data_IF_415947885903
#
_entry.id   IF_415947885903
#
_cell.length_a   1.000
_cell.length_b   1.000
_cell.length_c   1.000
_cell.angle_alpha   90.00
_cell.angle_beta   90.00
_cell.angle_gamma   90.00
#
_symmetry.space_group_name_H-M   'P 1'
#
loop_
_entity.id
_entity.type
_entity.pdbx_description
1 polymer ?
#
# COMPACT_ATOMS: atom_id res chain seq x y z
N UNK A 1 3.25 19.87 -3.35
CA UNK A 1 3.15 18.83 -3.63
C UNK A 1 1.41 18.69 -4.61
N UNK A 2 1.58 18.03 -5.78
CA UNK A 2 0.56 18.65 -7.04
C UNK A 2 0.47 17.41 -7.77
N UNK A 3 -0.64 16.98 -8.50
CA UNK A 3 -0.59 15.56 -9.51
C UNK A 3 -0.93 16.49 -10.49
N UNK A 4 -0.01 16.42 -11.49
CA UNK A 4 0.27 16.94 -12.93
C UNK A 4 0.23 16.13 -14.39
N UNK A 5 -0.09 16.52 -15.23
CA UNK A 5 0.41 16.18 -16.58
C UNK A 5 1.70 16.85 -16.79
N UNK A 6 2.08 16.15 -18.30
CA UNK A 6 3.67 16.96 -18.26
C UNK A 6 5.05 16.31 -17.89
N UNK A 7 5.89 15.96 -18.66
CA UNK A 7 7.05 15.06 -17.93
C UNK A 7 8.65 15.99 -17.12
N UNK A 8 8.00 17.16 -16.53
CA UNK A 8 8.95 17.53 -15.82
C UNK A 8 8.51 17.52 -13.77
N UNK A 9 8.60 17.07 -12.78
CA UNK A 9 8.32 16.74 -11.63
C UNK A 9 10.05 17.71 -10.75
N UNK A 10 9.49 18.61 -9.74
CA UNK A 10 10.26 18.81 -8.74
C UNK A 10 9.74 18.64 -7.46
N UNK A 11 9.49 17.36 -7.20
CA UNK A 11 8.42 16.72 -5.96
C UNK A 11 7.26 16.56 -6.14
N UNK A 12 6.41 16.71 -7.24
CA UNK A 12 5.14 16.58 -7.52
C UNK A 12 5.17 15.17 -8.45
N UNK A 13 3.35 14.42 -8.68
CA UNK A 13 3.36 13.20 -9.28
C UNK A 13 3.48 14.46 -10.60
N UNK A 14 3.95 13.50 -11.54
CA UNK A 14 4.08 13.61 -12.64
C UNK A 14 3.49 12.56 -13.23
N UNK A 15 2.52 12.83 -14.68
CA UNK A 15 1.63 11.62 -15.43
C UNK A 15 1.60 12.31 -16.84
N UNK A 16 1.20 11.27 -17.75
CA UNK A 16 0.28 12.05 -19.05
C UNK A 16 -0.53 12.66 -19.20
N UNK A 17 -0.67 13.65 -19.98
CA UNK A 17 -1.97 14.75 -20.40
C UNK A 17 -2.99 13.57 -19.86
N UNK A 18 -3.23 12.43 -20.51
CA UNK A 18 -4.56 11.58 -21.36
C UNK A 18 -4.59 11.50 -19.08
N UNK A 19 -3.54 10.75 -18.78
CA UNK A 19 -4.15 10.66 -17.33
C UNK A 19 -4.34 11.03 -16.14
N UNK A 20 -3.82 12.42 -16.30
CA UNK A 20 -4.13 13.58 -15.72
C UNK A 20 -5.59 13.43 -15.96
N UNK A 21 -6.41 13.66 -17.18
CA UNK A 21 -7.51 14.18 -17.30
C UNK A 21 -8.46 12.74 -17.17
N UNK A 22 -8.17 11.96 -16.83
CA UNK A 22 -9.43 11.26 -16.22
C UNK A 22 -9.41 11.29 -14.96
N UNK A 23 -7.89 11.81 -13.95
CA UNK A 23 -8.04 12.04 -12.75
C UNK A 23 -8.73 13.15 -12.23
N UNK A 24 -8.58 14.29 -12.81
CA UNK A 24 -9.37 15.70 -12.85
C UNK A 24 -10.67 15.42 -13.60
N UNK A 25 -11.37 14.57 -14.69
CA UNK A 25 -12.41 14.26 -14.91
C UNK A 25 -13.18 13.56 -13.64
N UNK A 26 -12.80 12.51 -12.92
CA UNK A 26 -13.27 12.13 -11.49
C UNK A 26 -13.41 13.25 -10.26
N UNK A 27 -11.93 14.12 -10.19
CA UNK A 27 -11.83 15.24 -9.24
C UNK A 27 -13.29 16.70 -9.66
N UNK A 28 -13.59 16.73 -10.28
CA UNK A 28 -14.36 17.80 -10.53
C UNK A 28 -15.90 16.98 -10.44
N UNK A 29 -16.07 15.83 -10.98
CA UNK A 29 -17.38 15.20 -10.73
C UNK A 29 -17.38 14.92 -9.25
N UNK A 30 -16.83 14.37 -8.62
CA UNK A 30 -16.83 14.26 -7.14
C UNK A 30 -17.46 15.39 -6.46
N UNK A 31 -16.48 16.70 -6.78
CA UNK A 31 -16.46 17.73 -5.96
C UNK A 31 -18.37 18.89 -6.37
N UNK A 32 -18.37 18.63 -7.71
CA UNK A 32 -19.37 18.82 -8.03
C UNK A 32 -20.61 18.13 -7.35
N UNK A 33 -20.67 16.57 -7.35
CA UNK A 33 -21.26 15.91 -6.51
C UNK A 33 -21.24 16.27 -5.05
N UNK A 34 -20.83 17.30 -4.59
CA UNK A 34 -20.88 17.97 -3.44
C UNK A 34 -20.05 17.39 -2.25
N UNK A 35 -19.14 16.87 -2.31
CA UNK A 35 -17.85 16.20 -1.87
C UNK A 35 -16.96 17.41 -2.00
N UNK A 36 -16.71 17.79 -0.07
CA UNK A 36 -15.49 18.51 0.00
C UNK A 36 -14.22 18.28 0.10
N UNK A 37 -13.98 16.98 -0.92
CA UNK A 37 -12.71 16.60 -1.10
C UNK A 37 -12.71 15.30 -1.74
N UNK A 38 -11.82 14.68 -2.02
CA UNK A 38 -11.82 13.25 -2.30
C UNK A 38 -10.16 12.33 -1.97
N UNK A 39 -10.11 11.29 -1.67
CA UNK A 39 -8.69 11.02 -1.91
C UNK A 39 -8.14 10.44 -2.61
N UNK A 40 -6.62 10.48 -2.71
CA UNK A 40 -5.77 9.95 -3.65
C UNK A 40 -5.01 8.67 -2.94
N UNK A 41 -4.87 7.56 -3.11
CA UNK A 41 -3.68 6.70 -2.97
C UNK A 41 -2.29 6.46 -4.15
N UNK A 42 -1.17 6.53 -3.51
CA UNK A 42 -0.27 6.21 -4.07
C UNK A 42 0.58 5.04 -3.81
N UNK A 43 0.50 4.06 -4.99
CA UNK A 43 1.18 2.51 -4.58
C UNK A 43 2.02 2.41 -5.72
N UNK A 44 3.52 1.50 -5.45
CA UNK A 44 4.56 1.49 -5.87
C UNK A 44 3.95 0.76 -7.61
N UNK A 45 2.85 0.27 -7.33
CA UNK A 45 2.50 -0.75 -8.60
C UNK A 45 0.98 -1.33 -8.15
N UNK A 46 -0.04 -1.53 -9.31
CA UNK A 46 -0.99 -2.34 -8.46
C UNK A 46 -0.55 -4.22 -7.62
N UNK A 47 -0.79 -3.64 -6.22
CA UNK A 47 -0.04 -4.62 -4.99
C UNK A 47 -0.94 -6.22 -5.35
N UNK A 48 -0.69 -6.84 -6.46
CA UNK A 48 -1.04 -8.23 -6.01
C UNK A 48 0.13 -9.17 -6.09
N UNK A 49 -0.57 -10.17 -5.43
CA UNK A 49 0.53 -11.50 -5.50
C UNK A 49 1.50 -11.72 -6.71
N UNK A 50 1.17 -11.79 -7.65
CA UNK A 50 2.24 -11.63 -9.02
C UNK A 50 3.20 -10.35 -8.48
N UNK A 51 2.54 -9.25 -8.27
CA UNK A 51 3.74 -7.86 -8.83
C UNK A 51 4.25 -8.24 -6.79
N UNK A 52 4.13 -8.51 -6.25
CA UNK A 52 4.81 -8.73 -4.97
C UNK A 52 5.66 -9.29 -4.79
N UNK A 53 5.22 -10.51 -5.58
CA UNK A 53 6.76 -12.08 -6.06
C UNK A 53 7.46 -11.09 -6.34
N UNK A 54 7.27 -11.01 -8.07
CA UNK A 54 8.15 -10.31 -9.13
C UNK A 54 9.14 -9.15 -7.88
N UNK A 55 8.80 -8.34 -7.27
CA UNK A 55 9.40 -7.18 -6.70
C UNK A 55 9.95 -8.13 -5.16
N UNK A 56 10.20 -9.35 -4.96
CA UNK A 56 9.93 -10.25 -3.36
C UNK A 56 11.94 -9.54 -3.05
N UNK A 57 12.62 -9.17 -4.05
CA UNK A 57 14.06 -8.91 -3.49
C UNK A 57 14.06 -7.55 -2.88
N UNK A 58 13.01 -6.67 -3.22
CA UNK A 58 13.13 -4.92 -2.81
C UNK A 58 13.25 -4.69 -1.99
N UNK A 59 13.99 -3.69 -1.33
CA UNK A 59 14.04 -3.22 0.37
C UNK A 59 13.02 -2.98 0.62
N UNK A 60 12.05 -2.11 0.01
CA UNK A 60 10.90 -1.75 0.57
C UNK A 60 9.71 -2.84 0.68
N UNK A 61 10.20 -4.03 0.63
CA UNK A 61 8.97 -5.15 0.07
C UNK A 61 8.04 -4.75 0.99
N UNK A 62 8.35 -4.75 2.75
CA UNK A 62 8.00 -4.45 3.85
C UNK A 62 7.07 -3.57 4.37
N UNK A 63 7.91 -2.39 3.72
CA UNK A 63 6.39 -1.13 3.70
C UNK A 63 5.32 -1.39 2.63
N UNK A 64 5.73 -2.09 1.14
CA UNK A 64 4.63 -2.39 0.30
C UNK A 64 3.66 -3.23 1.07
N UNK A 65 4.39 -3.79 2.04
CA UNK A 65 2.98 -5.37 2.50
C UNK A 65 2.25 -4.71 3.51
N UNK A 66 2.50 -3.17 4.11
CA UNK A 66 1.80 -2.59 5.01
C UNK A 66 1.03 -1.82 3.97
N UNK A 67 1.25 -0.99 3.16
CA UNK A 67 0.22 -0.56 2.00
C UNK A 67 -0.57 -1.08 1.71
N UNK A 68 -0.23 -2.58 1.61
CA UNK A 68 -1.03 -3.76 0.46
C UNK A 68 -2.21 -3.81 2.00
N UNK A 69 -1.91 -3.66 3.33
CA UNK A 69 -3.19 -4.06 4.19
C UNK A 69 -4.54 -2.68 3.60
N UNK A 70 -4.23 -1.32 3.57
CA UNK A 70 -5.31 -0.77 3.27
C UNK A 70 -5.91 -0.50 1.80
N UNK A 71 -5.13 -0.78 0.47
CA UNK A 71 -5.34 -1.79 -0.25
C UNK A 71 -6.18 -2.38 -0.39
N UNK A 72 -5.90 -3.91 0.39
CA UNK A 72 -7.15 -4.90 0.47
C UNK A 72 -8.03 -4.32 0.71
N UNK A 73 -8.05 -3.62 2.30
CA UNK A 73 -9.57 -3.13 2.25
C UNK A 73 -10.77 -2.06 1.42
N UNK A 74 -9.80 -1.24 0.70
CA UNK A 74 -10.72 -0.84 -0.39
C UNK A 74 -10.76 -1.74 -1.59
N UNK A 75 -10.17 -3.12 -2.09
CA UNK A 75 -10.05 -3.83 -2.91
C UNK A 75 -11.71 -4.72 -2.62
N UNK A 76 -11.50 -5.20 -1.33
CA UNK A 76 -12.26 -6.24 -0.58
C UNK A 76 -13.78 -5.65 -0.85
N UNK A 77 -14.19 -4.37 -0.41
CA UNK A 77 -15.16 -3.67 0.03
C UNK A 77 -15.50 -2.64 -0.88
N UNK A 78 -14.63 -1.95 -1.57
CA UNK A 78 -14.86 -0.76 -2.79
C UNK A 78 -15.36 0.71 -1.75
N UNK A 79 -14.64 0.42 -0.54
CA UNK A 79 -14.92 1.71 0.62
C UNK A 79 -13.80 2.54 0.62
N UNK A 80 -13.69 3.73 0.94
CA UNK A 80 -12.85 4.48 1.07
C UNK A 80 -12.04 4.42 2.63
N UNK A 81 -10.86 3.69 2.63
CA UNK A 81 -9.75 3.29 3.37
C UNK A 81 -9.87 4.85 4.31
N UNK A 82 -9.77 4.49 6.09
CA UNK A 82 -9.57 4.82 6.37
C UNK A 82 -8.03 5.01 7.42
N UNK A 83 -7.28 6.57 6.88
CA UNK A 83 -5.62 6.28 7.25
C UNK A 83 -5.17 6.84 8.83
N UNK A 84 -4.89 6.06 9.56
CA UNK A 84 -3.95 6.94 10.82
C UNK A 84 -2.54 6.00 11.29
N UNK A 85 -1.80 6.76 11.96
CA UNK A 85 -0.34 6.39 11.88
C UNK A 85 0.20 6.32 13.41
N UNK A 86 0.66 5.33 13.63
CA UNK A 86 1.34 5.32 14.90
C UNK A 86 2.47 4.42 14.81
N UNK A 87 3.82 4.75 15.55
CA UNK A 87 4.79 4.06 15.30
C UNK A 87 5.84 3.91 14.30
N UNK A 88 5.27 5.02 13.24
CA UNK A 88 5.68 5.50 12.03
C UNK A 88 5.33 4.32 10.98
N UNK A 89 4.02 3.55 11.68
CA UNK A 89 3.30 2.11 10.54
C UNK A 89 2.01 3.23 10.37
N UNK A 90 1.27 2.76 9.29
CA UNK A 90 0.25 3.11 8.91
C UNK A 90 -1.00 2.04 9.07
N UNK A 91 -2.21 2.87 9.65
CA UNK A 91 -2.97 1.81 10.24
C UNK A 91 -4.41 2.03 9.58
N UNK A 92 -5.04 0.73 9.09
CA UNK A 92 -6.47 0.93 8.29
C UNK A 92 -7.20 0.86 8.63
N UNK A 93 -8.82 1.77 8.47
CA UNK A 93 -9.84 1.17 9.38
C UNK A 93 -10.08 0.56 10.71
N UNK A 94 -8.83 1.78 11.40
CA UNK A 94 -9.28 1.18 13.13
C UNK A 94 -10.72 1.68 13.49
N UNK A 95 -10.70 1.13 14.37
CA UNK A 95 -12.10 1.06 15.38
C UNK A 95 -11.59 1.09 17.32
N UNK A 96 -12.44 1.44 18.46
CA UNK A 96 -11.78 1.21 19.69
C UNK A 96 -12.31 -0.21 19.67
N UNK A 97 -11.79 -0.87 20.49
CA UNK A 97 -11.86 -2.06 20.83
C UNK A 97 -12.82 -1.99 21.30
N UNK A 98 -13.61 -3.58 21.61
CA UNK A 98 -14.60 -3.41 22.78
C UNK A 98 -14.14 -3.16 23.98
N UNK A 99 -14.73 -2.71 24.71
CA UNK A 99 -14.71 -2.39 25.98
C UNK A 99 -13.33 -0.73 26.57
N UNK A 100 -13.14 -0.33 25.57
CA UNK A 100 -11.97 0.27 25.33
C UNK A 100 -12.29 2.00 26.37
N UNK A 101 -11.58 2.12 27.37
CA UNK A 101 -11.80 2.93 28.22
C UNK A 101 -11.98 4.25 27.64
N UNK A 102 -10.89 4.09 26.69
CA UNK A 102 -10.68 6.00 26.23
C UNK A 102 -10.34 5.70 25.09
N UNK A 103 -10.98 7.08 24.23
CA UNK A 103 -10.97 7.46 22.68
C UNK A 103 -9.92 6.89 22.42
N UNK A 104 -9.86 6.31 20.85
CA UNK A 104 -8.60 6.08 20.14
C UNK A 104 -7.85 7.24 19.56
N UNK A 105 -6.86 7.48 20.14
CA UNK A 105 -5.79 8.63 19.65
C UNK A 105 -4.85 8.24 19.07
N UNK A 106 -4.31 8.40 17.65
CA UNK A 106 -2.94 7.93 17.16
C UNK A 106 -1.82 8.79 17.15
N UNK A 107 -0.61 8.86 17.33
CA UNK A 107 0.28 9.53 17.45
C UNK A 107 1.36 9.13 16.14
N UNK A 108 2.11 9.56 15.61
CA UNK A 108 2.75 9.22 14.75
C UNK A 108 4.23 8.66 14.94
N UNK A 109 4.18 9.41 16.11
CA UNK A 109 5.54 8.65 16.51
C UNK A 109 5.53 7.65 17.97
N UNK A 110 4.06 7.85 18.22
CA UNK A 110 4.12 7.02 19.57
C UNK A 110 4.06 5.88 19.27
N UNK A 111 3.66 4.57 21.05
CA UNK A 111 2.93 3.64 20.28
C UNK A 111 1.32 3.09 19.92
N UNK A 112 1.50 2.30 18.89
CA UNK A 112 0.01 2.37 18.64
C UNK A 112 -1.01 2.03 19.60
N UNK A 113 -2.06 2.47 19.84
CA UNK A 113 -3.24 2.09 20.86
C UNK A 113 -3.67 0.99 20.82
N UNK A 114 -4.53 -0.07 21.28
CA UNK A 114 -5.24 -1.03 21.21
C UNK A 114 -6.57 -0.47 20.15
N UNK A 115 -6.51 -1.32 19.11
CA UNK A 115 -7.49 -1.32 18.00
C UNK A 115 -7.74 -2.55 17.61
N UNK A 116 -9.53 -2.55 17.04
CA UNK A 116 -9.66 -3.67 15.67
C UNK A 116 -9.99 -3.09 14.45
N UNK A 117 -9.84 -3.47 13.89
CA UNK A 117 -10.10 -3.52 12.22
C UNK A 117 -11.46 -3.34 12.26
N UNK A 118 -12.73 -2.41 11.76
CA UNK A 118 -14.39 -2.33 11.71
C UNK A 118 -14.75 -3.53 10.97
N UNK A 119 -15.65 -4.64 11.38
CA UNK A 119 -16.22 -5.71 11.09
C UNK A 119 -16.82 -5.61 9.80
N UNK A 120 -17.05 -4.21 9.24
CA UNK A 120 -17.63 -4.33 7.88
C UNK A 120 -16.90 -4.59 6.90
N UNK A 121 -15.21 -4.41 7.42
CA UNK A 121 -13.98 -4.43 5.88
C UNK A 121 -13.58 -5.71 6.88
N UNK A 122 -13.16 -6.51 8.25
CA UNK A 122 -12.28 -7.19 8.59
C UNK A 122 -12.42 -8.69 8.04
N UNK A 123 -13.78 -9.08 7.70
CA UNK A 123 -13.83 -10.37 7.32
C UNK A 123 -13.39 -10.75 5.87
N UNK A 124 -14.10 -9.76 5.29
CA UNK A 124 -13.41 -9.24 3.69
C UNK A 124 -11.98 -8.98 2.98
N UNK A 125 -11.70 -8.32 3.77
CA UNK A 125 -10.34 -8.22 3.64
C UNK A 125 -9.64 -9.01 4.18
N UNK A 126 -9.58 -9.93 5.27
CA UNK A 126 -8.91 -11.26 6.11
C UNK A 126 -9.01 -12.44 4.71
N UNK A 127 -10.17 -12.28 3.90
CA UNK A 127 -10.45 -13.49 2.95
C UNK A 127 -9.45 -13.06 1.69
N UNK A 128 -9.36 -11.72 1.26
CA UNK A 128 -8.80 -11.35 0.33
C UNK A 128 -6.97 -11.88 0.38
N UNK A 129 -6.63 -11.16 1.44
CA UNK A 129 -5.29 -11.59 1.99
C UNK A 129 -5.26 -13.00 1.98
N UNK A 130 -5.65 -14.12 2.55
CA UNK A 130 -5.69 -15.18 2.55
C UNK A 130 -5.40 -15.86 1.59
N UNK A 131 -6.26 -15.57 0.21
CA UNK A 131 -6.19 -15.84 -1.25
C UNK A 131 -4.71 -15.53 -1.72
N UNK A 132 -4.55 -14.24 -1.70
CA UNK A 132 -3.20 -13.04 -1.79
C UNK A 132 -2.03 -13.71 -1.52
N UNK A 133 -2.05 -14.43 -0.20
CA UNK A 133 -0.95 -14.73 0.33
C UNK A 133 -1.09 -16.51 -0.22
N UNK A 134 -1.82 -17.35 -0.27
CA UNK A 134 -1.50 -18.66 -1.17
C UNK A 134 -0.94 -18.53 -2.70
N UNK A 135 -1.80 -17.37 -3.36
CA UNK A 135 -1.00 -17.79 -4.49
C UNK A 135 0.43 -17.03 -4.57
N UNK A 136 0.43 -16.11 -3.74
CA UNK A 136 2.30 -15.51 -3.37
C UNK A 136 3.14 -16.32 -2.76
N UNK A 137 2.49 -17.44 -1.75
CA UNK A 137 3.41 -18.30 -1.38
C UNK A 137 3.33 -19.57 -2.82
N UNK A 138 2.35 -19.69 -3.77
CA UNK A 138 2.55 -20.46 -5.21
C UNK A 138 3.45 -20.09 -5.86
N UNK A 139 3.98 -18.61 -5.93
CA UNK A 139 4.59 -17.76 -7.11
C UNK A 139 5.82 -17.62 -6.57
N UNK A 140 6.02 -18.32 -5.39
CA UNK A 140 7.69 -17.93 -4.86
C UNK A 140 7.81 -19.67 -5.21
N UNK A 141 6.94 -20.82 -5.42
CA UNK A 141 7.64 -22.02 -5.12
C UNK A 141 7.83 -22.31 -6.36
N UNK A 142 7.27 -21.58 -7.98
CA UNK A 142 7.46 -21.68 -9.04
C UNK A 142 8.66 -21.04 -9.54
N UNK A 143 9.38 -20.18 -8.54
CA UNK A 143 10.46 -19.51 -8.75
C UNK A 143 10.05 -18.32 -10.38
N UNK A 144 9.20 -17.78 -9.81
CA UNK A 144 9.13 -16.60 -10.84
C UNK A 144 10.15 -15.73 -10.62
N UNK A 145 10.43 -14.98 -12.10
CA UNK A 145 11.56 -14.19 -11.92
C UNK A 145 11.11 -12.92 -11.63
N UNK A 146 12.17 -12.70 -10.55
CA UNK A 146 12.21 -11.41 -9.82
C UNK A 146 12.94 -10.36 -10.93
N UNK A 147 11.87 -9.20 -10.37
CA UNK A 147 12.17 -7.90 -11.14
C UNK A 147 13.86 -7.22 -10.56
N UNK A 148 14.66 -6.60 -11.45
CA UNK A 148 15.57 -6.19 -11.53
C UNK A 148 15.18 -4.39 -10.65
N UNK A 149 16.54 -4.34 -9.46
CA UNK A 149 16.01 -3.49 -8.94
C UNK A 149 16.84 -2.00 -9.46
N UNK A 150 16.16 -1.26 -9.81
CA UNK A 150 16.74 -0.07 -10.41
C UNK A 150 16.56 1.27 -9.24
N UNK A 151 18.19 1.41 -9.21
CA UNK A 151 18.23 3.22 -8.45
C UNK A 151 18.44 4.07 -10.10
N UNK A 152 17.02 4.71 -10.14
CA UNK A 152 17.21 5.97 -10.71
C UNK A 152 16.88 7.12 -9.82
N UNK A 153 17.48 8.17 -10.14
CA UNK A 153 17.00 9.69 -9.30
C UNK A 153 15.23 9.37 -8.88
N UNK A 154 14.64 8.88 -10.17
CA UNK A 154 13.05 9.13 -10.43
C UNK A 154 12.25 7.74 -10.16
N UNK A 155 13.13 6.36 -9.51
CA UNK A 155 12.36 5.32 -9.60
C UNK A 155 11.96 4.63 -10.92
N UNK A 156 12.75 5.11 -11.69
CA UNK A 156 12.13 4.31 -13.31
C UNK A 156 11.43 4.93 -13.86
N UNK A 157 11.75 5.51 -15.67
CA UNK A 157 10.56 6.69 -16.32
C UNK A 157 9.81 5.93 -17.24
N UNK A 158 8.40 6.13 -17.15
CA UNK A 158 7.45 5.66 -17.79
C UNK A 158 8.08 5.67 -19.26
N UNK A 159 7.56 4.45 -20.09
CA UNK A 159 8.15 4.00 -21.80
C UNK A 159 7.37 5.02 -22.23
N UNK A 160 6.26 6.00 -22.35
CA UNK A 160 6.14 7.26 -23.11
C UNK A 160 7.14 8.43 -23.11
N UNK A 161 7.47 8.63 -21.26
CA UNK A 161 8.58 9.60 -21.67
C UNK A 161 10.07 9.18 -21.63
N UNK A 162 10.46 7.49 -21.95
CA UNK A 162 11.41 7.43 -21.82
C UNK A 162 11.90 7.97 -23.97
N UNK A 163 10.47 7.73 -24.65
CA UNK A 163 10.77 8.02 -25.94
C UNK A 163 11.28 9.85 -26.33
N UNK A 164 10.65 10.85 -25.04
CA UNK A 164 11.27 12.09 -25.29
C UNK A 164 12.72 12.44 -24.40
N UNK A 165 13.43 11.89 -23.72
CA UNK A 165 14.68 12.15 -23.51
C UNK A 165 16.18 10.67 -23.73
N UNK A 166 16.17 11.36 -25.21
CA UNK A 166 17.22 10.54 -26.28
C UNK A 166 18.86 10.28 -25.71
N UNK A 167 18.82 10.67 -24.54
CA UNK A 167 20.38 10.06 -23.82
C UNK A 167 19.77 9.41 -23.03
N UNK A 168 20.31 7.99 -23.09
CA UNK A 168 19.66 6.87 -22.14
C UNK A 168 20.41 7.23 -20.17
N UNK A 169 19.10 7.56 -19.09
CA UNK A 169 19.67 7.58 -18.20
C UNK A 169 19.63 6.14 -17.90
N UNK A 170 20.82 5.22 -18.38
CA UNK A 170 20.93 4.14 -17.76
C UNK A 170 20.64 3.65 -16.35
N UNK A 171 19.78 2.91 -16.14
CA UNK A 171 19.25 2.26 -14.95
C UNK A 171 20.39 1.72 -13.91
N UNK A 172 20.90 2.59 -13.39
CA UNK A 172 22.08 1.68 -12.67
C UNK A 172 21.67 0.88 -11.41
N UNK A 173 21.97 -0.51 -12.21
CA UNK A 173 20.89 -1.49 -10.77
C UNK A 173 21.88 -1.45 -9.69
N UNK A 174 21.24 -1.37 -8.65
CA UNK A 174 21.85 -1.55 -7.29
C UNK A 174 22.27 -2.29 -6.32
N UNK A 175 23.29 -3.03 -5.51
CA UNK A 175 23.04 -3.81 -5.09
C UNK A 175 22.60 -3.92 -3.70
N UNK A 176 21.91 -4.99 -2.71
CA UNK A 176 20.82 -4.52 -1.84
C UNK A 176 21.53 -3.99 -1.13
N UNK A 177 20.19 -2.89 -0.44
CA UNK A 177 21.06 -2.17 0.88
C UNK A 177 19.96 -2.89 1.40
N UNK A 178 20.66 -3.19 2.74
CA UNK A 178 20.10 -3.77 3.59
C UNK A 178 19.22 -2.89 4.44
N UNK A 179 17.89 -2.61 4.13
CA UNK A 179 16.52 -1.92 5.12
C UNK A 179 16.63 -3.02 6.34
N UNK A 180 16.81 -2.44 7.77
CA UNK A 180 16.28 -2.57 8.97
C UNK A 180 14.91 -1.58 8.73
N UNK A 181 13.82 -2.30 8.38
CA UNK A 181 12.15 -2.08 9.07
C UNK A 181 11.58 -3.09 9.86
N UNK A 182 11.41 -3.00 10.63
CA UNK A 182 10.98 -3.40 11.87
C UNK A 182 9.44 -4.48 11.28
N UNK A 183 9.52 -5.51 12.25
CA UNK A 183 8.46 -6.45 11.90
C UNK A 183 7.62 -5.47 12.28
N UNK A 184 6.25 -5.93 11.37
CA UNK A 184 5.25 -5.08 11.77
C UNK A 184 4.27 -6.52 12.74
N UNK A 185 3.55 -5.92 13.84
CA UNK A 185 3.20 -6.73 14.89
C UNK A 185 1.95 -7.43 14.04
N UNK A 186 1.47 -8.67 14.32
CA UNK A 186 0.82 -9.43 13.84
C UNK A 186 -0.96 -8.93 13.86
N UNK A 187 -1.98 -8.11 13.04
CA UNK A 187 -2.91 -7.51 12.92
C UNK A 187 -3.59 -8.44 13.88
N UNK A 188 -4.46 -7.55 14.81
CA UNK A 188 -5.99 -8.21 15.39
C UNK A 188 -7.16 -8.58 14.94
N UNK A 189 -6.71 -9.71 14.38
CA UNK A 189 -8.56 -9.99 13.52
C UNK A 189 -9.59 -10.11 14.71
N UNK A 190 -10.71 -9.91 14.86
CA UNK A 190 -11.60 -9.65 16.06
C UNK A 190 -12.27 -11.20 14.68
N UNK A 191 -13.32 -12.25 15.55
CA UNK A 191 -14.14 -13.00 14.90
C UNK A 191 -15.65 -12.21 15.03
N UNK A 192 -16.70 -13.01 14.35
CA UNK A 192 -18.00 -12.58 14.34
C UNK A 192 -18.37 -12.29 15.44
N UNK A 193 -17.91 -13.08 16.69
CA UNK A 193 -18.35 -13.12 17.89
C UNK A 193 -17.65 -11.81 19.03
N UNK A 194 -16.79 -11.15 18.39
CA UNK A 194 -16.14 -10.34 18.84
C UNK A 194 -14.94 -10.71 19.83
N UNK A 195 -14.41 -11.91 19.68
CA UNK A 195 -13.20 -12.44 20.36
C UNK A 195 -11.93 -12.42 19.25
N UNK A 196 -10.88 -12.16 20.02
CA UNK A 196 -9.82 -12.01 19.56
C UNK A 196 -9.09 -13.29 18.67
N UNK A 197 -9.27 -13.52 17.29
CA UNK A 197 -8.20 -14.57 16.84
C UNK A 197 -6.86 -14.81 17.46
N UNK A 198 -6.45 -15.59 18.49
CA UNK A 198 -5.03 -15.80 18.93
C UNK A 198 -4.81 -17.11 17.75
N UNK A 199 -4.13 -16.96 16.73
CA UNK A 199 -2.98 -17.58 16.29
C UNK A 199 -1.44 -17.32 15.70
N UNK A 200 -0.35 -17.64 16.11
CA UNK A 200 1.05 -18.26 15.94
C UNK A 200 0.90 -18.19 14.88
N UNK A 201 1.69 -17.39 13.87
CA UNK A 201 2.21 -18.07 12.69
C UNK A 201 3.54 -17.09 13.35
N UNK A 202 4.69 -18.02 13.31
CA UNK A 202 5.33 -19.00 13.00
C UNK A 202 6.45 -18.17 12.22
N UNK A 203 7.70 -18.09 13.34
CA UNK A 203 9.09 -17.57 12.87
C UNK A 203 9.43 -18.90 12.65
N UNK A 204 9.33 -19.42 10.62
CA UNK A 204 10.36 -20.08 10.30
C UNK A 204 10.55 -20.33 8.62
N UNK A 205 11.79 -19.78 8.31
CA UNK A 205 11.88 -19.80 7.08
C UNK A 205 12.51 -17.92 6.45
#
# INVERSE_FOLDING_TARGET
LMIHGDCSSSGCYAMTDEQIGEIYSLARDSLLGGRPSFQIQAYPFRLTPANLARHRTNPQLAFWKMLKIGNDHFEATHLEPKVDVCNRLYVFDAQPAPNSPNPLVFNPTGKCPAFVVNPKIARRALEKQRTDDVEYAQLLKDDVPAAPIYSGLDGGMNEVFLARFPGRVTLAKVLPYASYLPQLPPIPWVDNDGSLTSKLFGTLF
#
